data_IF_822177954174
#
_entry.id   IF_822177954174
#
_cell.length_a   1.000
_cell.length_b   1.000
_cell.length_c   1.000
_cell.angle_alpha   90.00
_cell.angle_beta   90.00
_cell.angle_gamma   90.00
#
_symmetry.space_group_name_H-M   'P 1'
#
loop_
_entity.id
_entity.type
_entity.pdbx_description
1 polymer ?
#
# COMPACT_ATOMS: atom_id res chain seq x y z
N UNK A 1 -19.96 -20.75 -16.83
CA UNK A 1 -19.97 -19.74 -16.23
C UNK A 1 -20.01 -20.01 -15.32
N UNK A 2 -20.24 -21.05 -14.15
CA UNK A 2 -20.20 -20.74 -12.75
C UNK A 2 -18.89 -20.78 -11.80
N UNK A 3 -17.95 -21.35 -12.57
CA UNK A 3 -16.34 -21.21 -11.77
C UNK A 3 -15.53 -19.59 -11.83
N UNK A 4 -16.75 -18.28 -12.82
CA UNK A 4 -16.33 -17.26 -13.46
C UNK A 4 -16.71 -16.54 -11.97
N UNK A 5 -18.49 -16.97 -11.68
CA UNK A 5 -19.03 -16.26 -10.48
C UNK A 5 -18.26 -16.39 -9.26
N UNK A 6 -17.74 -17.60 -8.87
CA UNK A 6 -17.37 -18.40 -7.21
C UNK A 6 -15.79 -17.23 -7.46
N UNK A 7 -14.95 -17.07 -8.52
CA UNK A 7 -13.86 -16.10 -8.55
C UNK A 7 -13.86 -14.95 -8.02
N UNK A 8 -15.30 -14.24 -8.62
CA UNK A 8 -15.29 -13.09 -8.62
C UNK A 8 -15.86 -12.43 -7.43
N UNK A 9 -16.65 -13.17 -6.59
CA UNK A 9 -17.11 -13.36 -5.23
C UNK A 9 -15.75 -13.53 -4.43
N UNK A 10 -15.35 -14.72 -4.35
CA UNK A 10 -14.24 -14.48 -3.61
C UNK A 10 -13.13 -13.58 -3.74
N UNK A 11 -12.75 -13.36 -5.04
CA UNK A 11 -12.29 -11.31 -5.27
C UNK A 11 -12.56 -10.59 -4.56
N UNK A 12 -14.05 -10.21 -4.67
CA UNK A 12 -14.53 -9.49 -3.91
C UNK A 12 -14.50 -9.30 -2.26
N UNK A 13 -14.77 -10.48 -1.66
CA UNK A 13 -14.47 -10.59 -0.17
C UNK A 13 -13.05 -10.59 0.60
N UNK A 14 -11.85 -11.03 -0.64
CA UNK A 14 -10.96 -11.07 0.07
C UNK A 14 -10.50 -9.50 -0.15
N UNK A 15 -10.79 -8.90 -0.99
CA UNK A 15 -10.83 -7.21 -1.39
C UNK A 15 -11.39 -6.60 0.25
N UNK A 16 -12.41 -6.99 0.36
CA UNK A 16 -13.42 -6.45 1.24
C UNK A 16 -12.90 -7.04 2.84
N UNK A 17 -12.16 -7.97 3.15
CA UNK A 17 -11.33 -8.07 4.32
C UNK A 17 -9.98 -7.21 4.48
N UNK A 18 -9.65 -6.87 2.94
CA UNK A 18 -7.97 -6.26 3.09
C UNK A 18 -8.55 -4.82 3.65
N UNK A 19 -9.57 -4.12 3.43
CA UNK A 19 -10.16 -3.07 3.46
C UNK A 19 -10.46 -2.43 4.98
N UNK A 20 -10.44 -3.50 5.76
CA UNK A 20 -11.03 -3.87 6.90
C UNK A 20 -9.81 -2.92 8.17
N UNK A 21 -8.64 -3.32 7.57
CA UNK A 21 -7.67 -2.61 9.02
C UNK A 21 -7.91 -1.23 8.67
N UNK A 22 -7.59 -0.50 7.65
CA UNK A 22 -7.26 0.88 7.50
C UNK A 22 -8.85 1.36 8.05
N UNK A 23 -10.20 0.70 7.82
CA UNK A 23 -11.21 1.65 7.81
C UNK A 23 -10.82 1.65 9.33
N UNK A 24 -10.96 0.70 10.52
CA UNK A 24 -10.50 0.47 11.43
C UNK A 24 -9.67 1.86 12.56
N UNK A 25 -8.58 2.68 11.52
CA UNK A 25 -7.50 2.88 12.22
C UNK A 25 -8.37 4.40 12.20
N UNK A 26 -9.27 4.83 11.14
CA UNK A 26 -9.56 6.29 10.91
C UNK A 26 -10.29 6.08 11.94
N UNK A 27 -11.18 6.11 12.92
CA UNK A 27 -11.85 6.32 14.18
C UNK A 27 -11.27 6.79 14.74
N UNK A 28 -10.32 6.41 15.09
CA UNK A 28 -8.81 6.42 16.18
C UNK A 28 -8.01 7.60 16.23
N UNK A 29 -7.92 7.44 14.71
CA UNK A 29 -7.17 8.99 14.40
C UNK A 29 -7.58 10.18 14.68
N UNK A 30 -9.18 10.10 14.03
CA UNK A 30 -10.47 11.14 14.23
C UNK A 30 -10.29 11.15 15.49
N UNK A 31 -10.58 10.25 16.02
CA UNK A 31 -10.49 10.68 18.05
C UNK A 31 -9.90 11.85 18.47
N UNK A 32 -8.47 10.79 18.07
CA UNK A 32 -7.12 11.55 18.97
C UNK A 32 -6.93 13.35 18.28
N UNK A 33 -7.23 13.03 17.37
CA UNK A 33 -6.70 14.63 16.28
C UNK A 33 -8.40 15.25 17.10
N UNK A 34 -9.34 15.12 17.45
CA UNK A 34 -10.50 16.09 18.16
C UNK A 34 -10.16 16.62 19.22
N UNK A 35 -9.83 15.41 19.94
CA UNK A 35 -9.04 15.32 21.51
C UNK A 35 -8.09 16.32 21.72
N UNK A 36 -6.82 16.70 20.85
CA UNK A 36 -6.15 16.86 20.81
C UNK A 36 -6.57 18.42 20.16
N UNK A 37 -7.35 19.41 19.71
CA UNK A 37 -7.36 20.45 19.42
C UNK A 37 -7.76 21.01 20.29
N UNK A 38 -7.42 22.50 20.08
CA UNK A 38 -7.67 23.75 21.29
C UNK A 38 -9.02 23.51 21.57
N UNK A 39 -9.94 23.20 20.88
CA UNK A 39 -11.50 23.36 21.25
C UNK A 39 -12.10 22.68 22.24
N UNK A 40 -11.09 21.38 22.80
CA UNK A 40 -11.25 20.14 23.42
C UNK A 40 -10.78 19.90 25.12
N UNK A 41 -9.56 19.48 24.54
CA UNK A 41 -8.59 19.34 25.50
C UNK A 41 -7.03 20.26 25.01
N UNK A 42 -6.85 20.55 24.30
CA UNK A 42 -5.50 22.04 24.10
C UNK A 42 -4.23 20.93 24.19
N UNK A 43 -4.48 19.35 23.50
CA UNK A 43 -2.63 18.80 24.26
C UNK A 43 -2.17 18.76 22.82
N UNK A 44 -1.40 19.13 22.55
CA UNK A 44 -0.67 19.10 21.14
C UNK A 44 -0.22 17.98 20.52
N UNK A 45 0.77 16.80 21.64
CA UNK A 45 1.21 15.71 20.97
C UNK A 45 -0.16 14.81 20.85
N UNK A 46 -1.11 14.78 21.20
CA UNK A 46 -2.08 14.28 20.87
C UNK A 46 -3.01 14.50 19.86
N UNK A 47 -2.79 15.80 19.10
CA UNK A 47 -3.29 16.22 18.17
C UNK A 47 -2.35 15.30 16.89
N UNK A 48 -1.13 15.84 17.22
CA UNK A 48 -0.05 15.40 16.69
C UNK A 48 0.00 13.70 15.85
N UNK A 49 -0.16 12.69 17.17
CA UNK A 49 -0.49 11.71 17.13
C UNK A 49 -1.81 10.97 15.68
N UNK A 50 -2.39 11.84 15.90
CA UNK A 50 -3.97 12.13 15.23
C UNK A 50 -3.76 12.60 13.51
N UNK A 51 -3.24 13.40 13.48
CA UNK A 51 -2.62 14.05 12.25
C UNK A 51 -1.09 13.11 11.20
N UNK A 52 -0.71 12.30 12.50
CA UNK A 52 0.33 11.66 11.75
C UNK A 52 -0.35 10.36 11.28
N UNK A 53 -1.14 9.96 11.87
CA UNK A 53 -1.97 8.63 11.19
C UNK A 53 -2.40 8.86 10.10
N UNK A 54 -3.42 10.11 9.79
CA UNK A 54 -4.12 10.61 8.77
C UNK A 54 -2.90 10.65 7.44
N UNK A 55 -2.06 11.36 7.76
CA UNK A 55 -0.69 11.51 6.91
C UNK A 55 0.05 10.27 6.28
N UNK A 56 -0.40 9.08 7.16
CA UNK A 56 0.41 8.34 6.27
C UNK A 56 -0.83 7.11 6.02
N UNK A 57 -2.10 7.57 6.02
CA UNK A 57 -2.72 6.19 5.63
C UNK A 57 -3.10 5.75 4.45
N UNK A 58 -2.16 6.50 2.88
CA UNK A 58 -1.82 5.96 1.57
C UNK A 58 -1.46 4.82 2.07
N UNK A 59 0.08 4.68 2.95
CA UNK A 59 0.73 3.65 3.53
C UNK A 59 0.35 2.70 4.29
N UNK A 60 -0.82 2.76 4.98
CA UNK A 60 -1.47 2.02 5.66
C UNK A 60 -2.39 1.34 4.63
N UNK A 61 -3.12 1.69 3.91
CA UNK A 61 -3.90 1.39 2.79
C UNK A 61 -2.85 0.48 1.91
N UNK A 62 -1.96 0.69 1.63
CA UNK A 62 -1.13 0.25 0.38
C UNK A 62 -0.28 -1.12 1.34
N UNK A 63 0.04 -1.19 2.20
CA UNK A 63 0.38 -2.76 3.56
C UNK A 63 -0.85 -3.25 3.70
N UNK A 64 -2.03 -3.00 3.77
CA UNK A 64 -3.34 -4.13 4.25
C UNK A 64 -3.37 -4.12 2.72
N UNK A 65 -3.69 -3.59 1.30
CA UNK A 65 -4.41 -4.16 0.44
C UNK A 65 -3.58 -5.33 -0.22
N UNK A 66 -1.61 -5.15 -0.16
CA UNK A 66 -1.27 -6.30 -0.54
C UNK A 66 -1.30 -7.70 0.46
N UNK A 67 -1.40 -7.40 1.56
CA UNK A 67 -1.56 -8.38 2.49
C UNK A 67 -2.73 -9.52 2.30
N UNK A 68 -3.79 -8.62 2.07
CA UNK A 68 -5.05 -9.54 1.64
C UNK A 68 -5.15 -10.33 0.78
N UNK A 69 -4.46 -9.53 -0.47
CA UNK A 69 -4.54 -10.19 -1.95
C UNK A 69 -3.49 -11.47 -1.50
N UNK A 70 -2.37 -11.11 -1.02
CA UNK A 70 -1.26 -12.11 -0.73
C UNK A 70 -1.76 -13.37 0.12
N UNK A 71 -1.50 -14.39 -0.97
CA UNK A 71 -1.96 -16.00 -0.33
C UNK A 71 -1.03 -16.87 0.27
N UNK A 72 -1.99 -16.98 1.75
CA UNK A 72 -0.94 -16.95 3.31
C UNK A 72 -0.63 -16.20 3.84
N UNK A 73 -1.46 -14.59 3.67
CA UNK A 73 -1.34 -13.52 4.55
C UNK A 73 0.15 -13.23 5.06
N UNK A 74 1.00 -13.22 4.26
CA UNK A 74 2.53 -12.86 4.21
C UNK A 74 3.13 -11.42 4.53
N UNK A 75 3.62 -10.96 5.73
CA UNK A 75 4.02 -9.74 5.72
C UNK A 75 4.85 -9.72 4.90
N UNK A 76 5.62 -10.13 4.16
CA UNK A 76 6.82 -10.02 2.89
C UNK A 76 5.63 -8.97 1.77
N UNK A 77 4.67 -9.08 1.56
CA UNK A 77 3.54 -8.42 0.75
C UNK A 77 3.67 -7.65 1.15
N UNK A 78 3.33 -6.94 2.19
CA UNK A 78 2.85 -5.91 3.21
C UNK A 78 4.03 -4.99 3.20
N UNK A 79 5.94 -5.46 3.44
CA UNK A 79 6.71 -4.56 3.08
C UNK A 79 7.66 -4.13 1.73
N UNK A 80 7.01 -4.78 0.75
CA UNK A 80 6.82 -4.94 -0.68
C UNK A 80 6.10 -3.61 -1.14
N UNK A 81 4.83 -4.00 -0.47
CA UNK A 81 3.46 -2.63 -0.85
C UNK A 81 4.35 -1.63 -0.39
N UNK A 82 4.73 -1.54 0.84
CA UNK A 82 5.34 0.00 1.43
C UNK A 82 6.44 0.00 0.61
N UNK A 83 7.33 -0.60 0.13
CA UNK A 83 8.56 0.25 -0.75
C UNK A 83 7.97 0.56 -2.00
N UNK A 84 6.87 -0.44 -2.50
CA UNK A 84 6.63 0.28 -4.23
C UNK A 84 6.04 1.69 -3.69
N UNK A 85 5.07 1.70 -2.61
CA UNK A 85 4.17 3.25 -2.24
C UNK A 85 5.30 4.31 -2.32
N UNK A 86 6.58 3.69 -1.40
CA UNK A 86 7.21 5.27 -1.25
C UNK A 86 8.61 5.64 -2.78
N UNK A 87 8.81 3.99 -3.33
CA UNK A 87 9.49 4.49 -4.81
C UNK A 87 8.03 5.18 -5.95
N UNK A 88 7.07 5.05 -5.52
CA UNK A 88 6.18 5.29 -6.91
C UNK A 88 5.56 7.12 -5.99
N UNK A 89 5.73 7.26 -5.02
CA UNK A 89 5.18 8.58 -4.31
C UNK A 89 6.51 9.61 -4.54
N UNK A 90 7.88 9.60 -4.26
CA UNK A 90 9.27 9.91 -4.46
C UNK A 90 8.90 10.01 -6.07
N UNK A 91 9.31 9.53 -6.66
CA UNK A 91 9.53 9.44 -8.43
C UNK A 91 8.33 10.79 -9.18
N UNK A 92 6.88 10.92 -8.49
CA UNK A 92 5.81 11.29 -8.53
C UNK A 92 6.00 12.31 -8.31
N UNK A 93 6.42 13.16 -6.93
CA UNK A 93 7.24 14.40 -6.58
C UNK A 93 8.16 14.96 -7.18
N UNK A 94 8.88 14.00 -7.68
CA UNK A 94 9.95 14.82 -8.75
C UNK A 94 9.57 15.29 -9.79
N UNK A 95 8.30 14.79 -10.53
CA UNK A 95 7.40 15.17 -11.78
C UNK A 95 6.84 16.38 -11.44
N UNK A 96 6.19 15.98 -10.57
CA UNK A 96 5.51 17.28 -10.08
C UNK A 96 5.35 17.52 -8.84
N UNK A 97 4.84 18.73 -8.40
CA UNK A 97 5.63 19.13 -6.82
C UNK A 97 3.56 19.48 -6.01
N UNK A 98 2.59 19.73 -6.70
CA UNK A 98 1.12 19.77 -6.47
C UNK A 98 0.57 18.66 -6.36
N UNK A 99 1.32 17.46 -6.19
CA UNK A 99 0.69 16.38 -6.12
C UNK A 99 -0.38 16.18 -4.80
N UNK A 100 -1.45 15.90 -5.20
CA UNK A 100 -2.73 16.46 -4.17
C UNK A 100 -2.96 15.01 -3.64
N UNK A 101 -3.96 14.87 -2.93
CA UNK A 101 -4.45 13.62 -1.49
C UNK A 101 -5.07 12.47 -2.71
N UNK A 102 -5.33 12.74 -3.87
CA UNK A 102 -5.77 11.82 -4.92
C UNK A 102 -4.79 10.95 -5.75
N UNK A 103 -3.57 11.32 -5.59
CA UNK A 103 -2.27 11.03 -6.03
C UNK A 103 -1.96 9.48 -4.66
N UNK A 104 -2.20 10.07 -3.62
CA UNK A 104 -1.55 9.35 -2.62
C UNK A 104 -2.74 7.89 -2.50
N UNK A 105 -3.87 8.19 -3.02
CA UNK A 105 -5.05 7.26 -2.82
C UNK A 105 -4.84 6.41 -3.93
N UNK A 106 -4.20 6.70 -5.02
CA UNK A 106 -3.92 5.95 -6.10
C UNK A 106 -2.71 4.66 -6.40
N UNK A 107 -2.06 5.67 -5.77
CA UNK A 107 -0.61 5.21 -5.22
C UNK A 107 -0.72 4.16 -4.60
N UNK A 108 -1.49 4.08 -3.34
CA UNK A 108 -1.69 3.10 -2.52
C UNK A 108 -2.38 1.58 -3.11
N UNK A 109 -3.18 2.14 -3.54
CA UNK A 109 -4.05 1.10 -4.87
C UNK A 109 -3.30 0.47 -5.56
N UNK A 110 -2.25 0.90 -6.56
CA UNK A 110 -1.15 0.70 -7.32
C UNK A 110 0.01 0.10 -6.69
N UNK A 111 0.46 0.50 -5.65
CA UNK A 111 1.55 -0.25 -5.02
C UNK A 111 1.15 -1.52 -4.00
N UNK A 112 -0.32 -1.04 -3.52
CA UNK A 112 -0.73 -2.34 -2.79
C UNK A 112 -1.54 -3.75 -3.79
N UNK A 113 -2.11 -3.48 -4.72
CA UNK A 113 -2.06 -4.55 -6.01
C UNK A 113 -1.24 -4.89 -6.62
N UNK A 114 -0.37 -3.87 -6.97
CA UNK A 114 0.91 -4.46 -7.94
C UNK A 114 1.84 -5.47 -6.69
N UNK A 115 2.09 -5.11 -5.09
CA UNK A 115 3.19 -5.82 -4.10
C UNK A 115 2.20 -7.12 -4.13
N UNK A 116 1.01 -7.56 -3.86
CA UNK A 116 0.02 -8.31 -3.86
C UNK A 116 0.35 -9.75 -5.27
N UNK A 117 0.15 -9.23 -6.39
CA UNK A 117 0.20 -9.62 -7.19
C UNK A 117 1.35 -10.29 -7.82
N UNK A 118 2.25 -9.58 -7.57
CA UNK A 118 3.82 -10.00 -7.67
C UNK A 118 4.16 -10.72 -6.62
N UNK A 119 3.74 -10.89 -5.68
CA UNK A 119 3.94 -11.95 -3.88
C UNK A 119 3.20 -13.16 -4.83
N UNK A 120 2.21 -13.45 -5.13
CA UNK A 120 1.39 -14.47 -5.82
C UNK A 120 2.60 -15.09 -6.81
N UNK A 121 2.94 -14.31 -7.57
CA UNK A 121 3.56 -14.84 -9.18
C UNK A 121 5.11 -15.45 -8.40
N UNK A 122 5.26 -14.34 -7.74
CA UNK A 122 6.97 -14.50 -7.64
C UNK A 122 7.90 -15.20 -6.40
N UNK A 123 6.58 -15.54 -5.47
CA UNK A 123 6.98 -15.94 -4.02
C UNK A 123 7.88 -17.33 -3.61
N UNK A 124 7.43 -18.35 -5.08
CA UNK A 124 8.63 -19.72 -5.40
C UNK A 124 9.73 -19.84 -6.16
N UNK A 125 9.98 -18.28 -6.39
CA UNK A 125 10.70 -18.16 -7.96
C UNK A 125 12.05 -18.36 -7.44
N UNK A 126 13.32 -19.37 -8.27
CA UNK A 126 14.74 -20.04 -8.10
C UNK A 126 15.28 -19.51 -9.02
N UNK A 127 15.83 -18.54 -8.78
CA UNK A 127 17.12 -17.64 -9.35
C UNK A 127 18.30 -18.25 -9.26
N UNK A 128 19.24 -18.49 -10.31
CA UNK A 128 20.25 -19.19 -11.26
C UNK A 128 21.38 -18.96 -9.50
N UNK A 129 22.27 -19.46 -9.46
CA UNK A 129 23.09 -20.18 -8.56
C UNK A 129 23.87 -18.61 -8.01
N UNK A 130 23.75 -17.88 -8.72
CA UNK A 130 24.98 -16.15 -8.41
C UNK A 130 23.76 -15.43 -7.55
N UNK A 131 22.35 -15.73 -8.25
CA UNK A 131 21.51 -14.80 -7.64
C UNK A 131 20.23 -15.61 -6.96
N UNK A 132 20.90 -16.84 -6.17
CA UNK A 132 20.15 -17.32 -5.57
C UNK A 132 19.66 -17.01 -3.99
N UNK A 133 20.34 -16.00 -3.61
CA UNK A 133 19.93 -15.40 -2.19
C UNK A 133 18.62 -14.59 -2.62
N UNK A 134 18.42 -13.93 -3.63
CA UNK A 134 17.52 -13.04 -4.20
C UNK A 134 15.87 -14.11 -4.23
N UNK A 135 16.24 -15.59 -4.56
CA UNK A 135 15.39 -16.54 -4.45
C UNK A 135 13.66 -15.98 -3.67
N UNK A 136 12.91 -16.78 -4.34
CA UNK A 136 11.63 -16.86 -3.53
C UNK A 136 11.11 -15.32 -3.02
N UNK A 137 10.39 -15.43 -1.85
CA UNK A 137 9.79 -14.29 -1.57
C UNK A 137 10.79 -13.45 -1.13
N UNK A 138 11.91 -13.11 -1.11
CA UNK A 138 12.99 -12.19 -0.87
C UNK A 138 13.03 -11.16 -2.50
N UNK A 139 12.70 -11.65 -3.87
CA UNK A 139 12.46 -11.11 -4.52
C UNK A 139 11.74 -9.98 -5.15
N UNK A 140 10.56 -10.24 -4.07
CA UNK A 140 9.07 -9.39 -4.08
C UNK A 140 9.09 -8.06 -4.07
N UNK A 141 10.14 -7.54 -2.98
CA UNK A 141 10.55 -6.59 -2.67
C UNK A 141 11.07 -5.57 -4.00
N UNK A 142 12.13 -6.57 -4.53
CA UNK A 142 13.31 -5.51 -5.46
C UNK A 142 12.12 -5.47 -6.88
N UNK A 143 11.73 -6.31 -7.33
CA UNK A 143 10.09 -6.25 -8.25
C UNK A 143 9.32 -5.63 -8.22
N UNK A 144 8.76 -5.55 -7.22
CA UNK A 144 7.86 -4.44 -6.85
C UNK A 144 8.31 -2.44 -6.82
N UNK A 145 9.86 -2.51 -6.13
CA UNK A 145 10.08 -1.44 -6.12
C UNK A 145 10.36 -0.89 -7.74
N UNK A 146 11.02 -1.62 -8.40
CA UNK A 146 11.28 -1.75 -10.34
C UNK A 146 9.57 -1.12 -10.87
N UNK A 147 8.34 -1.76 -10.71
CA UNK A 147 7.14 -2.04 -10.95
C UNK A 147 6.88 -0.43 -10.33
N UNK A 148 6.70 0.38 -9.53
CA UNK A 148 6.36 0.98 -8.35
C UNK A 148 7.28 2.38 -8.72
N UNK A 149 9.03 2.19 -9.95
CA UNK A 149 9.14 2.89 -10.49
C UNK A 149 9.17 3.36 -11.95
N UNK A 150 8.14 2.59 -12.37
CA UNK A 150 7.96 2.44 -13.96
C UNK A 150 6.46 2.99 -14.05
N UNK A 151 5.44 2.72 -12.80
CA UNK A 151 4.22 3.42 -12.22
C UNK A 151 4.47 5.07 -11.78
N UNK A 152 5.56 4.88 -11.25
CA UNK A 152 5.73 6.37 -10.72
C UNK A 152 6.40 7.57 -11.73
N UNK A 153 7.04 7.37 -12.94
CA UNK A 153 7.26 7.59 -14.25
C UNK A 153 5.74 8.17 -14.96
N UNK A 154 4.98 7.22 -15.27
CA UNK A 154 3.64 7.01 -15.67
C UNK A 154 3.11 8.04 -15.15
N UNK A 155 2.61 8.27 -13.87
CA UNK A 155 1.83 8.71 -12.82
C UNK A 155 2.25 10.34 -13.03
N UNK A 156 3.72 10.06 -12.82
CA UNK A 156 3.87 11.56 -12.65
C UNK A 156 3.91 12.55 -14.05
N UNK A 157 3.72 11.74 -15.37
CA UNK A 157 3.58 12.94 -16.39
C UNK A 157 2.37 12.64 -16.86
N UNK A 158 0.63 11.82 -16.33
CA UNK A 158 -0.39 11.65 -16.84
C UNK A 158 -0.78 12.70 -15.75
N UNK A 159 -0.92 12.55 -14.76
CA UNK A 159 -1.67 12.51 -13.24
C UNK A 159 -1.13 14.36 -12.98
N UNK A 160 -2.26 15.57 -13.00
CA UNK A 160 -1.85 16.20 -12.61
C UNK A 160 -1.86 16.50 -11.22
#
# INVERSE_FOLDING_TARGET
MENSKNNLQELFTSVMKVLIAPIIVLPVAAILFKIGDASVLNIPWIKEIGVAILKNLGIIFAASIAVGIAEGNNGVAAISAVVGYFVLTSVAKTINVDINASMQVFACIASGLAAGLLYNKYKDIKLPQILGFFGGKRFVPIVTSFVGLVLGLITGFIWP
#
